data_IF_218041491143
#
_entry.id   IF_218041491143
#
_cell.length_a   1.000
_cell.length_b   1.000
_cell.length_c   1.000
_cell.angle_alpha   90.00
_cell.angle_beta   90.00
_cell.angle_gamma   90.00
#
_symmetry.space_group_name_H-M   'P 1'
#
loop_
_entity.id
_entity.type
_entity.pdbx_description
1 polymer ?
#
# COMPACT_ATOMS: atom_id res chain seq x y z
N UNK A 1 5.25 18.21 -9.30
CA UNK A 1 4.95 17.09 -9.48
C UNK A 1 3.45 16.66 -8.52
N UNK A 2 3.04 16.06 -9.39
CA UNK A 2 1.44 16.17 -8.75
C UNK A 2 1.29 14.44 -7.95
N UNK A 3 1.34 15.10 -6.57
CA UNK A 3 0.33 14.27 -5.59
C UNK A 3 -0.54 13.53 -5.78
N UNK A 4 -0.64 11.81 -6.32
CA UNK A 4 -2.34 11.55 -6.59
C UNK A 4 -3.15 11.35 -5.56
N UNK A 5 -2.75 10.95 -4.68
CA UNK A 5 -2.60 10.53 -2.98
C UNK A 5 -2.00 9.91 -2.29
N UNK A 6 -2.55 9.40 -1.32
CA UNK A 6 -1.89 8.56 0.37
C UNK A 6 -2.13 7.52 0.33
N UNK A 7 -1.65 6.82 0.96
CA UNK A 7 -1.80 4.82 0.58
C UNK A 7 -1.33 4.72 1.93
N UNK A 8 -2.34 3.87 2.79
CA UNK A 8 -1.45 2.87 4.02
C UNK A 8 -1.73 1.52 3.70
N UNK A 9 -1.28 0.42 3.95
CA UNK A 9 -1.31 -0.44 4.32
C UNK A 9 -1.35 -1.01 5.72
N UNK A 10 -2.09 -2.11 6.34
CA UNK A 10 -1.60 -2.38 7.87
C UNK A 10 -2.09 -4.28 7.71
N UNK A 11 -0.99 -4.42 8.21
CA UNK A 11 -1.20 -6.53 8.43
C UNK A 11 -0.77 -6.20 9.96
N UNK A 12 -2.11 -6.80 10.14
CA UNK A 12 -2.76 -7.00 11.56
C UNK A 12 -2.36 -8.56 12.06
N UNK A 13 -1.55 -8.94 12.60
CA UNK A 13 -0.75 -10.04 13.41
C UNK A 13 -0.99 -11.02 14.48
N UNK A 14 -1.79 -12.12 14.57
CA UNK A 14 -1.75 -12.68 15.74
C UNK A 14 -3.28 -12.44 16.38
N UNK A 15 -4.54 -11.94 15.57
CA UNK A 15 -5.66 -11.87 15.68
C UNK A 15 -6.48 -13.04 16.00
N UNK A 16 -6.87 -13.34 17.50
CA UNK A 16 -7.31 -14.75 17.72
C UNK A 16 -9.00 -15.08 17.64
N UNK A 17 -9.60 -13.80 17.13
CA UNK A 17 -10.69 -13.66 17.66
C UNK A 17 -11.41 -13.16 15.91
N UNK A 18 -12.50 -14.56 15.63
CA UNK A 18 -13.11 -14.17 14.41
C UNK A 18 -14.12 -12.78 14.90
N UNK A 19 -13.96 -11.87 13.79
CA UNK A 19 -14.61 -10.53 14.16
C UNK A 19 -16.25 -10.57 12.82
N UNK A 20 -17.47 -10.52 13.64
CA UNK A 20 -18.86 -10.50 12.47
C UNK A 20 -18.13 -8.80 11.55
N UNK A 21 -18.29 -9.42 10.56
CA UNK A 21 -18.16 -8.59 9.57
C UNK A 21 -18.92 -7.08 9.21
N UNK A 22 -20.25 -7.20 10.54
CA UNK A 22 -20.65 -5.52 10.83
C UNK A 22 -19.52 -4.99 11.43
N UNK A 23 -18.69 -5.44 12.46
CA UNK A 23 -17.48 -4.49 13.14
C UNK A 23 -16.77 -4.14 12.48
N UNK A 24 -16.08 -4.59 11.41
CA UNK A 24 -15.41 -4.45 10.02
C UNK A 24 -16.02 -2.93 9.46
N UNK A 25 -17.44 -3.58 9.17
CA UNK A 25 -17.72 -2.09 8.32
C UNK A 25 -17.99 -0.57 9.68
N UNK A 26 -18.42 -0.68 10.97
CA UNK A 26 -18.04 0.30 11.94
C UNK A 26 -16.94 0.65 11.98
N UNK A 27 -15.76 -0.05 11.72
CA UNK A 27 -14.37 0.59 11.79
C UNK A 27 -14.07 1.50 10.29
N UNK A 28 -14.81 0.61 9.22
CA UNK A 28 -14.61 1.78 8.17
C UNK A 28 -15.16 2.93 8.31
N UNK A 29 -16.31 3.33 8.91
CA UNK A 29 -17.49 4.44 9.13
C UNK A 29 -16.50 5.14 10.09
N UNK A 30 -16.05 4.70 11.18
CA UNK A 30 -15.29 5.34 12.10
C UNK A 30 -14.18 6.39 11.64
N UNK A 31 -13.25 5.20 10.85
CA UNK A 31 -12.28 5.92 9.79
C UNK A 31 -12.70 7.15 8.63
N UNK A 32 -13.14 6.22 7.85
CA UNK A 32 -13.97 7.63 6.87
C UNK A 32 -14.60 8.74 7.68
N UNK A 33 -15.41 8.41 9.12
CA UNK A 33 -15.28 10.05 9.65
C UNK A 33 -14.30 10.65 9.96
N UNK A 34 -13.48 10.26 10.24
CA UNK A 34 -12.17 10.33 11.08
C UNK A 34 -11.20 11.20 9.81
N UNK A 35 -11.14 10.56 8.67
CA UNK A 35 -10.35 10.99 7.59
C UNK A 35 -11.17 12.13 6.67
N UNK A 36 -12.30 12.26 7.42
CA UNK A 36 -13.49 13.23 6.14
C UNK A 36 -13.39 12.81 4.40
N UNK A 37 -13.43 11.74 4.35
CA UNK A 37 -14.22 10.82 3.65
C UNK A 37 -15.62 10.50 3.25
N UNK A 38 -16.20 10.14 2.28
CA UNK A 38 -17.31 10.16 1.81
C UNK A 38 -17.51 8.55 1.29
N UNK A 39 -18.23 7.72 2.22
CA UNK A 39 -18.52 6.28 1.62
C UNK A 39 -19.84 6.16 0.52
N UNK A 40 -19.48 5.99 -0.58
CA UNK A 40 -20.20 5.65 -1.65
C UNK A 40 -20.66 4.56 -1.85
N UNK A 41 -20.40 3.64 -1.45
CA UNK A 41 -21.04 2.11 -1.63
C UNK A 41 -19.87 1.57 0.12
N UNK A 42 -21.06 -0.19 0.26
CA UNK A 42 -19.99 -1.13 0.80
C UNK A 42 -20.42 -2.20 0.42
N UNK A 43 -19.28 -2.96 -0.17
CA UNK A 43 -19.59 -4.44 -0.53
C UNK A 43 -18.60 -5.76 -0.07
N UNK A 44 -19.67 -6.61 0.79
CA UNK A 44 -18.83 -7.67 1.08
C UNK A 44 -18.84 -8.88 0.56
N UNK A 45 -18.01 -10.03 0.59
CA UNK A 45 -18.30 -11.44 0.52
C UNK A 45 -17.68 -12.33 1.06
N UNK A 46 -18.44 -13.25 1.90
CA UNK A 46 -17.84 -14.21 2.53
C UNK A 46 -17.35 -15.23 1.85
N UNK A 47 -16.18 -15.81 2.60
CA UNK A 47 -15.38 -17.06 1.80
C UNK A 47 -15.71 -18.39 2.42
N UNK A 48 -16.00 -19.51 2.01
CA UNK A 48 -15.92 -20.77 2.22
C UNK A 48 -14.72 -21.06 2.47
N UNK A 49 -14.00 -22.07 3.92
CA UNK A 49 -14.55 -22.10 4.77
C UNK A 49 -14.96 -21.25 5.84
N UNK A 50 -13.93 -20.29 5.38
CA UNK A 50 -13.68 -19.04 6.59
C UNK A 50 -13.35 -17.94 5.82
N UNK A 51 -13.22 -16.60 6.72
CA UNK A 51 -12.57 -15.42 5.93
C UNK A 51 -14.10 -14.59 5.44
N UNK A 52 -13.58 -13.32 5.21
CA UNK A 52 -13.97 -12.56 4.32
C UNK A 52 -13.76 -10.69 3.89
N UNK A 53 -14.05 -10.81 2.85
CA UNK A 53 -13.48 -9.67 2.10
C UNK A 53 -14.45 -8.12 2.36
N UNK A 54 -14.24 -6.96 2.68
CA UNK A 54 -15.41 -5.77 3.21
C UNK A 54 -14.82 -4.81 2.59
N UNK A 55 -15.02 -3.96 1.36
CA UNK A 55 -14.55 -2.63 0.54
C UNK A 55 -15.41 -1.54 0.39
N UNK A 56 -15.15 -0.41 0.96
CA UNK A 56 -16.01 0.75 1.22
C UNK A 56 -15.57 1.20 -0.37
N UNK A 57 -15.79 1.67 -1.29
CA UNK A 57 -16.17 2.47 -2.64
C UNK A 57 -16.44 3.83 -1.34
N UNK A 58 -14.76 4.76 -2.03
CA UNK A 58 -15.32 6.22 -1.56
C UNK A 58 -14.77 7.32 -3.09
N UNK A 59 -15.75 8.61 -2.19
CA UNK A 59 -15.64 9.55 -3.20
C UNK A 59 -13.85 9.79 -3.50
N UNK A 60 -13.72 9.54 -2.64
CA UNK A 60 -11.52 10.05 -2.60
C UNK A 60 -11.26 8.79 -2.50
N UNK A 61 -11.50 7.62 -2.89
CA UNK A 61 -10.96 6.35 -3.57
C UNK A 61 -11.46 5.40 -2.60
N UNK A 62 -10.56 4.56 -2.13
CA UNK A 62 -11.20 3.11 -0.84
C UNK A 62 -10.76 2.97 0.30
N UNK A 63 -11.49 1.56 0.95
CA UNK A 63 -11.20 1.53 2.33
C UNK A 63 -11.18 -0.38 2.05
N UNK A 64 -10.20 -0.81 1.94
CA UNK A 64 -10.99 -2.37 2.60
C UNK A 64 -9.96 -3.22 3.60
N UNK A 65 -10.83 -4.18 4.35
CA UNK A 65 -10.30 -5.29 4.96
C UNK A 65 -10.55 -6.68 4.56
N UNK A 66 -9.40 -7.42 4.36
CA UNK A 66 -9.21 -8.94 4.13
C UNK A 66 -8.90 -9.96 5.25
N UNK A 67 -9.39 -10.92 5.45
CA UNK A 67 -9.57 -11.44 6.82
C UNK A 67 -9.15 -12.91 6.52
N UNK A 68 -7.52 -13.70 7.25
CA UNK A 68 -7.43 -14.76 7.59
C UNK A 68 -7.32 -15.58 8.47
N UNK A 69 -8.30 -16.05 9.19
CA UNK A 69 -8.47 -16.59 10.11
C UNK A 69 -7.74 -17.83 10.63
N UNK A 70 -7.53 -18.21 9.22
CA UNK A 70 -6.50 -19.44 9.84
C UNK A 70 -5.02 -19.11 9.88
N UNK A 71 -4.36 -18.54 9.39
CA UNK A 71 -3.06 -17.71 9.36
C UNK A 71 -3.27 -16.43 10.79
N UNK A 72 -4.28 -16.29 11.24
CA UNK A 72 -4.44 -15.04 12.60
C UNK A 72 -4.24 -14.00 11.87
N UNK A 73 -4.82 -13.27 10.71
CA UNK A 73 -4.50 -12.33 9.65
C UNK A 73 -5.70 -11.40 9.14
N UNK A 74 -5.57 -9.82 9.90
CA UNK A 74 -6.42 -9.02 8.77
C UNK A 74 -5.55 -8.14 8.18
N UNK A 75 -5.60 -8.14 6.72
CA UNK A 75 -5.10 -6.93 5.50
C UNK A 75 -6.08 -6.37 5.56
N UNK A 76 -5.25 -4.68 5.96
CA UNK A 76 -6.17 -3.47 5.91
C UNK A 76 -5.51 -2.73 5.06
N UNK A 77 -6.15 -1.88 4.26
CA UNK A 77 -5.69 -1.00 2.92
C UNK A 77 -6.84 0.15 3.30
N UNK A 78 -6.02 1.54 2.97
CA UNK A 78 -6.43 2.81 2.90
C UNK A 78 -5.91 3.59 1.66
N UNK A 79 -6.40 3.46 0.64
CA UNK A 79 -6.13 4.74 -0.07
C UNK A 79 -6.99 6.24 -0.14
N UNK A 80 -6.45 7.25 -0.03
CA UNK A 80 -7.16 8.21 -0.80
C UNK A 80 -6.43 9.68 -1.00
N UNK A 81 -7.57 10.44 -2.10
CA UNK A 81 -6.81 11.83 -2.71
C UNK A 81 -7.23 12.82 -1.63
N UNK A 82 -7.95 12.57 -0.30
CA UNK A 82 -8.29 13.55 0.56
C UNK A 82 -7.63 14.56 1.20
N UNK A 83 -7.92 15.13 2.13
CA UNK A 83 -7.06 16.18 2.45
C UNK A 83 -6.30 15.75 3.93
N UNK A 84 -7.12 14.59 4.70
CA UNK A 84 -6.52 13.91 5.79
C UNK A 84 -6.00 12.99 5.14
N UNK A 85 -4.45 12.94 6.18
CA UNK A 85 -3.30 11.78 5.87
C UNK A 85 -4.55 10.44 6.23
N UNK A 86 -4.09 9.59 5.22
CA UNK A 86 -5.11 7.68 5.72
C UNK A 86 -4.36 7.56 7.07
N UNK A 87 -3.13 7.96 7.80
CA UNK A 87 -2.26 7.12 8.72
C UNK A 87 -3.20 7.65 9.98
N UNK A 88 -4.57 8.33 10.10
CA UNK A 88 -5.04 8.06 10.99
C UNK A 88 -6.19 7.02 11.25
N UNK A 89 -5.97 6.10 10.64
CA UNK A 89 -6.90 4.79 10.71
C UNK A 89 -5.95 3.77 11.44
N UNK A 90 -4.43 4.00 11.66
CA UNK A 90 -3.70 3.06 12.37
C UNK A 90 -4.02 3.49 13.99
N UNK A 91 -4.49 4.25 14.32
CA UNK A 91 -4.92 4.29 15.70
C UNK A 91 -6.24 3.63 16.03
N UNK A 92 -7.49 3.68 14.91
CA UNK A 92 -8.82 3.82 15.16
C UNK A 92 -8.40 1.69 14.95
N UNK A 93 -7.63 1.53 14.27
CA UNK A 93 -7.52 -0.28 13.92
C UNK A 93 -6.51 -0.61 14.88
N UNK A 94 -5.70 -0.34 15.45
CA UNK A 94 -5.22 -0.72 16.72
C UNK A 94 -6.32 -0.68 17.88
N UNK A 95 -7.15 0.23 18.41
CA UNK A 95 -8.11 0.42 19.18
C UNK A 95 -8.81 -0.66 19.15
N UNK A 96 -9.44 -1.18 17.97
CA UNK A 96 -10.61 -2.30 17.77
C UNK A 96 -10.26 -3.52 17.66
N UNK A 97 -8.75 -3.40 16.71
CA UNK A 97 -8.95 -5.05 17.40
C UNK A 97 -7.60 -5.56 17.87
N UNK A 98 -7.75 -6.64 18.99
CA UNK A 98 -6.73 -7.14 19.73
C UNK A 98 -5.42 -7.74 18.58
N UNK A 99 -4.12 -7.84 18.90
CA UNK A 99 -3.52 -8.03 18.26
C UNK A 99 -1.80 -8.38 18.90
N UNK A 100 -1.12 -9.26 18.39
CA UNK A 100 0.39 -9.35 18.53
C UNK A 100 1.21 -8.06 18.22
N UNK A 101 0.79 -7.83 16.81
CA UNK A 101 1.86 -7.06 15.95
C UNK A 101 1.17 -6.42 15.02
N UNK A 102 1.53 -5.18 14.20
CA UNK A 102 0.80 -4.69 13.13
C UNK A 102 2.41 -4.12 12.03
N UNK A 103 1.98 -4.76 11.21
CA UNK A 103 3.01 -3.88 10.34
C UNK A 103 2.35 -3.27 9.09
N UNK A 104 3.13 -1.92 9.13
CA UNK A 104 2.36 -0.73 8.61
C UNK A 104 3.55 -0.45 7.35
N UNK A 105 2.84 -0.24 6.36
CA UNK A 105 3.69 0.52 5.10
C UNK A 105 2.64 1.66 4.43
N UNK A 106 3.49 2.86 4.76
CA UNK A 106 2.69 4.08 4.19
C UNK A 106 3.60 4.88 2.95
N UNK A 107 3.23 5.14 1.62
CA UNK A 107 3.62 5.75 0.68
C UNK A 107 3.02 6.98 0.22
N UNK A 108 3.05 7.77 -0.54
CA UNK A 108 2.80 8.51 -1.33
C UNK A 108 2.61 8.00 -2.83
N UNK A 109 1.21 8.19 -3.74
CA UNK A 109 1.42 7.70 -4.82
C UNK A 109 1.41 8.78 -5.52
N UNK A 110 2.31 9.11 -6.45
CA UNK A 110 3.03 10.28 -7.34
C UNK A 110 2.98 9.83 -8.49
N UNK A 111 2.98 11.02 -9.43
CA UNK A 111 3.85 10.34 -10.49
C UNK A 111 5.44 10.11 -10.64
N UNK A 112 6.02 10.04 -9.69
CA UNK A 112 7.38 9.36 -9.82
C UNK A 112 7.49 8.16 -9.73
N UNK A 113 8.21 7.54 -10.57
CA UNK A 113 8.87 6.18 -10.27
C UNK A 113 9.96 6.25 -9.81
N UNK A 114 9.86 4.77 -8.94
CA UNK A 114 11.13 4.15 -7.90
C UNK A 114 11.99 3.55 -8.64
N UNK A 115 13.27 3.67 -8.95
CA UNK A 115 14.27 2.21 -9.29
C UNK A 115 14.67 1.72 -8.19
N UNK A 116 14.37 0.51 -8.20
CA UNK A 116 15.06 -0.35 -6.71
C UNK A 116 16.57 -0.89 -6.85
N UNK A 117 17.11 -0.45 -6.30
CA UNK A 117 18.47 -1.46 -6.42
C UNK A 117 18.83 -2.67 -5.41
N UNK A 118 18.43 -3.71 -6.09
CA UNK A 118 18.10 -4.73 -5.49
C UNK A 118 19.41 -5.49 -5.48
N UNK A 119 20.77 -5.16 -5.67
CA UNK A 119 22.07 -5.65 -5.96
C UNK A 119 22.68 -4.93 -5.00
N UNK A 120 22.79 -4.12 -4.10
CA UNK A 120 23.92 -3.75 -3.70
C UNK A 120 23.90 -4.28 -2.36
N UNK A 121 23.40 -4.92 -1.63
CA UNK A 121 23.54 -6.15 -0.90
C UNK A 121 22.70 -6.94 -0.33
N UNK A 122 22.50 -7.79 0.37
CA UNK A 122 21.69 -9.01 0.93
C UNK A 122 20.81 -8.27 1.97
N UNK A 123 19.48 -8.48 2.23
CA UNK A 123 18.52 -7.99 2.75
C UNK A 123 18.15 -6.36 2.45
N UNK A 124 19.05 -6.00 2.15
CA UNK A 124 19.14 -4.24 2.09
C UNK A 124 18.59 -3.25 0.91
N UNK A 125 17.09 -3.03 0.69
CA UNK A 125 16.69 -2.55 -0.51
C UNK A 125 16.85 -1.12 -0.49
N UNK A 126 17.74 -0.26 -1.48
CA UNK A 126 17.45 1.24 -1.76
C UNK A 126 16.76 1.41 -2.63
N UNK A 127 15.98 2.72 -2.33
CA UNK A 127 15.45 3.00 -3.53
C UNK A 127 15.58 4.79 -3.50
N UNK A 128 15.78 5.00 -5.10
CA UNK A 128 15.81 6.71 -5.60
C UNK A 128 14.39 7.12 -6.73
N UNK A 129 14.50 8.05 -6.15
CA UNK A 129 13.13 8.62 -7.12
C UNK A 129 13.73 9.00 -8.24
N UNK A 130 13.30 8.14 -9.40
CA UNK A 130 13.28 8.60 -11.26
C UNK A 130 12.70 9.77 -11.37
N UNK A 131 13.23 11.29 -11.50
CA UNK A 131 12.75 12.08 -12.37
C UNK A 131 12.19 11.69 -13.73
N UNK A 132 13.48 11.12 -14.73
CA UNK A 132 12.70 11.27 -15.86
C UNK A 132 13.69 9.63 -16.47
N UNK A 133 13.41 9.35 -17.27
CA UNK A 133 14.29 8.04 -18.53
C UNK A 133 14.41 8.49 -19.60
N UNK A 134 15.85 8.78 -19.45
CA UNK A 134 16.38 9.68 -20.77
C UNK A 134 16.58 9.30 -22.02
N UNK A 135 16.89 7.56 -21.42
CA UNK A 135 17.56 6.81 -22.50
C UNK A 135 17.14 5.00 -22.05
N UNK A 136 16.33 4.59 -23.29
CA UNK A 136 15.87 3.20 -22.79
C UNK A 136 16.45 2.35 -24.28
N UNK A 137 17.45 1.10 -24.09
CA UNK A 137 17.73 0.59 -25.19
C UNK A 137 18.82 -0.65 -24.83
N UNK A 138 18.91 -1.51 -25.47
CA UNK A 138 19.06 -2.54 -25.66
C UNK A 138 20.84 -2.54 -26.66
N UNK A 139 22.00 -3.01 -25.78
CA UNK A 139 23.22 -2.81 -26.08
C UNK A 139 22.99 -3.79 -27.13
N UNK A 140 24.52 -3.74 -28.13
CA UNK A 140 24.92 -4.71 -28.82
C UNK A 140 24.74 -6.24 -28.33
N UNK A 141 25.27 -6.32 -27.31
CA UNK A 141 25.57 -7.88 -26.54
C UNK A 141 23.88 -8.43 -25.88
N UNK A 142 23.01 -7.65 -25.98
CA UNK A 142 21.60 -8.01 -26.04
C UNK A 142 21.43 -7.30 -24.03
N UNK A 143 22.52 -6.50 -23.18
CA UNK A 143 21.88 -5.71 -22.25
C UNK A 143 21.03 -5.26 -22.28
N UNK A 144 19.94 -4.79 -21.02
CA UNK A 144 19.09 -3.59 -21.04
C UNK A 144 19.35 -2.33 -20.35
N UNK A 145 19.36 -1.63 -21.20
CA UNK A 145 19.99 -0.21 -20.43
C UNK A 145 19.20 0.70 -20.41
N UNK A 146 19.48 1.61 -19.12
CA UNK A 146 18.17 2.72 -18.85
C UNK A 146 19.67 3.83 -18.41
N UNK A 147 19.28 4.72 -19.32
CA UNK A 147 19.47 5.99 -18.51
C UNK A 147 18.56 7.28 -17.57
N UNK A 148 18.76 7.08 -16.03
CA UNK A 148 18.16 7.51 -15.64
C UNK A 148 18.49 9.01 -14.89
N UNK A 149 17.89 10.44 -14.86
CA UNK A 149 17.99 11.49 -14.44
C UNK A 149 17.33 11.00 -12.71
N UNK A 150 18.11 11.24 -11.87
CA UNK A 150 17.78 10.77 -10.42
C UNK A 150 17.80 11.94 -9.75
N UNK A 151 16.79 11.64 -8.46
CA UNK A 151 16.97 13.42 -7.97
C UNK A 151 18.18 13.35 -7.17
N UNK A 152 18.55 12.56 -6.20
CA UNK A 152 19.56 12.46 -5.73
C UNK A 152 21.25 12.82 -6.07
N UNK A 153 21.12 12.35 -7.54
CA UNK A 153 22.45 11.82 -7.91
C UNK A 153 22.49 12.58 -9.68
N UNK A 154 21.24 12.70 -9.93
CA UNK A 154 21.27 13.66 -11.28
C UNK A 154 21.38 11.85 -12.56
N UNK A 155 22.22 12.57 -13.44
CA UNK A 155 21.98 11.66 -14.59
C UNK A 155 23.18 9.93 -14.04
N UNK A 156 21.98 8.55 -14.17
CA UNK A 156 22.26 7.69 -13.94
C UNK A 156 22.40 6.58 -15.11
N UNK A 157 23.22 5.30 -14.63
CA UNK A 157 23.22 4.58 -15.61
C UNK A 157 22.69 3.30 -14.79
N UNK A 158 21.99 2.52 -14.86
CA UNK A 158 21.10 1.53 -14.90
C UNK A 158 21.63 0.07 -16.03
N UNK A 159 22.36 -0.82 -15.51
CA UNK A 159 22.69 -1.92 -16.30
C UNK A 159 22.12 -3.31 -15.97
N UNK A 160 20.89 -3.77 -16.54
CA UNK A 160 20.40 -5.21 -16.54
C UNK A 160 20.51 -6.44 -17.28
N UNK A 161 21.06 -7.06 -16.25
CA UNK A 161 21.64 -8.17 -17.13
C UNK A 161 20.82 -9.14 -17.09
N UNK A 162 20.75 -9.56 -18.58
CA UNK A 162 19.73 -10.74 -18.79
C UNK A 162 20.16 -12.09 -18.19
N UNK A 163 19.39 -12.76 -17.17
CA UNK A 163 19.99 -13.65 -17.09
C UNK A 163 19.38 -15.02 -17.54
#
# INVERSE_FOLDING_TARGET
MTKVGEHITLDIIGTTQEHDPSVYENVIRKIAKAAEVTILEISKYKFEPQGFTILALLAESHISFHTFPEKGIISFDFFTCGKVSPSIALDIVKKEFKHKRIVTKAFDRDTKSLYHDIYSSPGLQKSYVVNEVLEDFKSKVGQHIEILDLEQFGKSLDRKSVV
#
